data_IF_623770822343
#
_entry.id   IF_623770822343
#
_cell.length_a   1.000
_cell.length_b   1.000
_cell.length_c   1.000
_cell.angle_alpha   90.00
_cell.angle_beta   90.00
_cell.angle_gamma   90.00
#
_symmetry.space_group_name_H-M   'P 1'
#
loop_
_entity.id
_entity.type
_entity.pdbx_description
1 polymer ?
#
# COMPACT_ATOMS: atom_id res chain seq x y z
N UNK A 1 8.84 -2.28 -17.07
CA UNK A 1 8.59 -2.93 -15.34
C UNK A 1 7.15 -3.14 -15.28
N UNK A 2 6.80 -4.18 -15.29
CA UNK A 2 5.58 -4.59 -15.10
C UNK A 2 5.20 -4.86 -13.58
N UNK A 3 4.25 -3.93 -13.68
CA UNK A 3 3.50 -3.94 -11.73
C UNK A 3 2.66 -5.34 -11.66
N UNK A 4 3.14 -6.07 -10.99
CA UNK A 4 2.67 -7.45 -10.89
C UNK A 4 1.55 -7.51 -9.80
N UNK A 5 0.43 -7.73 -10.06
CA UNK A 5 -0.61 -7.84 -9.67
C UNK A 5 -0.31 -8.95 -8.43
N UNK A 6 0.16 -8.33 -7.21
CA UNK A 6 0.32 -8.67 -5.96
C UNK A 6 -0.62 -9.76 -5.27
N UNK A 7 -0.70 -10.66 -5.34
CA UNK A 7 -1.97 -11.12 -4.47
C UNK A 7 -0.84 -12.45 -3.31
N UNK A 8 -0.07 -11.76 -2.41
CA UNK A 8 0.29 -12.18 -1.31
C UNK A 8 0.11 -11.81 -0.09
N UNK A 9 -0.80 -11.03 -0.27
CA UNK A 9 -0.96 -10.91 1.52
C UNK A 9 -1.49 -11.99 2.48
N UNK A 10 -1.42 -11.84 3.31
CA UNK A 10 -1.99 -12.92 4.40
C UNK A 10 -3.06 -13.16 5.26
N UNK A 11 -4.33 -14.11 5.13
CA UNK A 11 -5.57 -13.75 5.70
C UNK A 11 -5.98 -14.76 6.63
N UNK A 12 -6.57 -14.68 8.04
CA UNK A 12 -6.76 -15.03 9.15
C UNK A 12 -8.32 -15.95 8.82
N UNK A 13 -8.85 -15.72 7.32
CA UNK A 13 -10.52 -15.55 6.99
C UNK A 13 -10.25 -16.19 5.64
N UNK A 14 -10.91 -16.97 5.38
CA UNK A 14 -11.65 -17.11 3.90
C UNK A 14 -13.58 -16.84 4.04
N UNK A 15 -13.51 -15.84 2.48
CA UNK A 15 -14.60 -15.23 2.31
C UNK A 15 -15.28 -16.67 1.28
N UNK A 16 -16.99 -16.42 0.85
CA UNK A 16 -17.15 -17.39 -0.31
C UNK A 16 -16.56 -16.66 -1.45
N UNK A 17 -16.15 -17.86 -2.21
CA UNK A 17 -15.63 -17.02 -3.40
C UNK A 17 -14.02 -17.11 -3.94
N UNK A 18 -13.29 -17.10 -1.98
CA UNK A 18 -11.86 -16.74 -2.20
C UNK A 18 -10.93 -18.06 -2.51
N UNK A 19 -9.70 -18.25 -2.99
CA UNK A 19 -9.20 -19.09 -3.18
C UNK A 19 -7.36 -18.83 -2.62
N UNK A 20 -7.31 -20.03 -1.76
CA UNK A 20 -5.99 -19.80 -1.34
C UNK A 20 -4.90 -20.00 -2.41
N UNK A 21 -3.55 -19.09 -2.12
CA UNK A 21 -2.71 -18.63 -3.23
C UNK A 21 -3.18 -17.70 -4.29
N UNK A 22 -4.13 -17.41 -4.60
CA UNK A 22 -5.20 -16.65 -5.39
C UNK A 22 -5.33 -14.99 -4.58
N UNK A 23 -6.12 -15.29 -3.75
CA UNK A 23 -6.53 -13.93 -3.40
C UNK A 23 -5.66 -13.55 -2.31
N UNK A 24 -5.72 -14.08 -1.14
CA UNK A 24 -4.69 -14.21 -0.34
C UNK A 24 -4.48 -15.50 0.01
N UNK A 25 -2.94 -15.77 0.61
CA UNK A 25 -2.22 -17.29 1.54
C UNK A 25 -3.45 -16.98 3.08
N UNK A 26 -4.41 -18.40 3.37
CA UNK A 26 -5.17 -18.59 4.51
C UNK A 26 -4.18 -18.85 5.45
N UNK A 27 -4.27 -18.31 6.34
CA UNK A 27 -3.63 -18.69 7.79
C UNK A 27 -4.49 -19.13 9.22
N UNK A 28 -4.49 -20.02 10.19
CA UNK A 28 -5.06 -19.93 11.22
C UNK A 28 -4.70 -19.01 12.28
N UNK A 29 -5.62 -18.05 12.67
CA UNK A 29 -6.00 -17.07 13.98
C UNK A 29 -4.22 -17.55 14.63
N UNK A 30 -3.87 -18.35 14.80
CA UNK A 30 -2.89 -19.27 16.11
C UNK A 30 -1.69 -18.97 14.99
N UNK A 31 -1.32 -19.45 13.90
CA UNK A 31 -0.24 -19.18 13.09
C UNK A 31 -0.20 -17.58 12.60
N UNK A 32 -1.02 -16.55 12.46
CA UNK A 32 -0.89 -15.18 11.89
C UNK A 32 -0.16 -14.68 13.29
N UNK A 33 -0.93 -15.00 14.47
CA UNK A 33 -0.37 -14.70 15.61
C UNK A 33 1.55 -14.88 15.81
N UNK A 34 1.68 -15.95 15.66
CA UNK A 34 2.63 -16.44 15.81
C UNK A 34 3.80 -15.30 14.57
N UNK A 35 3.35 -14.82 13.49
CA UNK A 35 3.70 -14.52 12.50
C UNK A 35 3.93 -12.95 12.76
N UNK A 36 3.21 -12.20 13.66
CA UNK A 36 3.14 -11.13 14.41
C UNK A 36 3.97 -11.16 15.38
N UNK A 37 4.63 -11.87 16.18
CA UNK A 37 5.12 -12.25 17.19
C UNK A 37 6.52 -12.59 16.59
N UNK A 38 6.84 -13.05 15.62
CA UNK A 38 8.22 -13.50 15.07
C UNK A 38 8.45 -12.01 14.13
N UNK A 39 7.43 -10.68 14.18
CA UNK A 39 8.32 -10.02 13.09
C UNK A 39 8.39 -9.95 11.69
N UNK A 40 7.62 -11.42 11.39
CA UNK A 40 7.25 -11.77 9.33
C UNK A 40 6.43 -10.94 8.76
N UNK A 41 5.90 -10.19 9.31
CA UNK A 41 4.58 -9.02 8.54
C UNK A 41 5.51 -7.96 8.35
N UNK A 42 5.23 -6.90 7.22
CA UNK A 42 5.72 -5.40 7.04
C UNK A 42 4.84 -4.82 7.46
N UNK A 43 3.48 -5.01 7.37
CA UNK A 43 2.64 -4.53 8.08
C UNK A 43 1.12 -5.83 8.41
N UNK A 44 0.08 -5.27 9.18
CA UNK A 44 -1.42 -6.14 9.76
C UNK A 44 -1.57 -5.19 10.17
N UNK A 45 -3.04 -5.29 10.10
CA UNK A 45 -4.54 -5.32 10.94
C UNK A 45 -5.71 -6.20 11.18
N UNK A 46 -6.16 -5.70 12.26
CA UNK A 46 -7.87 -6.73 12.84
C UNK A 46 -8.69 -5.78 11.97
N UNK A 47 -9.42 -6.57 11.49
CA UNK A 47 -10.72 -6.00 10.39
C UNK A 47 -11.67 -6.83 10.57
N UNK A 48 -12.54 -6.69 11.60
CA UNK A 48 -14.05 -7.60 12.40
C UNK A 48 -13.53 -8.91 12.49
N UNK A 49 -12.52 -8.70 13.43
CA UNK A 49 -12.36 -10.50 14.14
C UNK A 49 -10.92 -10.73 13.27
N UNK A 50 -10.85 -11.07 11.97
CA UNK A 50 -9.74 -11.45 11.29
C UNK A 50 -8.11 -10.61 11.12
N UNK A 51 -7.39 -11.28 10.81
CA UNK A 51 -5.79 -10.67 10.39
C UNK A 51 -5.76 -10.64 9.55
N UNK A 52 -5.46 -8.92 8.53
CA UNK A 52 -4.98 -9.34 6.99
C UNK A 52 -3.43 -8.76 7.43
N UNK A 53 -2.39 -8.95 6.48
CA UNK A 53 -0.65 -8.30 6.43
C UNK A 53 -0.24 -8.63 5.57
N UNK A 54 0.96 -8.37 5.17
CA UNK A 54 1.40 -8.20 4.16
C UNK A 54 3.28 -8.71 4.50
N UNK A 55 3.48 -10.49 4.11
CA UNK A 55 4.80 -10.97 4.47
C UNK A 55 5.79 -10.54 3.73
N UNK A 56 7.02 -9.99 5.47
CA UNK A 56 7.52 -8.69 4.75
C UNK A 56 9.04 -9.42 4.08
N UNK A 57 9.50 -10.70 4.33
CA UNK A 57 10.68 -11.45 3.49
C UNK A 57 10.30 -11.56 1.91
N UNK A 58 8.48 -11.53 1.97
CA UNK A 58 8.23 -11.70 -0.08
C UNK A 58 8.50 -10.35 -0.85
N UNK A 59 7.95 -8.94 0.17
CA UNK A 59 8.08 -8.33 -0.29
C UNK A 59 9.97 -7.72 -0.54
N UNK A 60 10.72 -7.90 0.42
CA UNK A 60 12.26 -7.53 0.21
C UNK A 60 12.73 -8.56 -0.60
N UNK A 61 12.49 -10.09 -1.10
CA UNK A 61 12.72 -10.93 -1.85
C UNK A 61 12.61 -10.10 -3.53
N UNK A 62 11.65 -9.68 -4.08
CA UNK A 62 11.23 -9.09 -4.83
C UNK A 62 11.69 -7.51 -5.15
N UNK A 63 11.82 -6.85 -3.95
CA UNK A 63 12.98 -5.25 -4.06
C UNK A 63 14.04 -5.39 -5.11
N UNK A 64 14.84 -6.86 -3.84
CA UNK A 64 16.32 -7.63 -4.05
C UNK A 64 16.07 -7.63 -5.76
N UNK A 65 14.75 -8.15 -5.92
CA UNK A 65 14.88 -8.80 -7.70
C UNK A 65 14.85 -7.64 -8.59
N UNK A 66 14.42 -6.24 -8.16
CA UNK A 66 14.41 -5.02 -8.49
C UNK A 66 12.96 -4.66 -9.30
N UNK A 67 12.05 -5.46 -8.81
CA UNK A 67 10.54 -5.07 -9.26
C UNK A 67 9.94 -4.23 -8.58
N UNK A 68 9.38 -3.03 -8.91
CA UNK A 68 8.34 -2.82 -8.02
C UNK A 68 7.33 -3.10 -7.42
N UNK A 69 6.62 -3.22 -6.12
CA UNK A 69 5.59 -3.67 -5.40
C UNK A 69 4.63 -2.52 -5.27
N UNK A 70 3.54 -2.70 -5.85
CA UNK A 70 2.26 -1.55 -4.79
C UNK A 70 1.57 -2.43 -4.02
N UNK A 71 1.46 -1.70 -2.62
CA UNK A 71 0.79 -1.95 -1.56
C UNK A 71 -0.64 -0.98 -1.64
N UNK A 72 -1.99 -1.63 -1.63
CA UNK A 72 -2.78 -1.26 -1.08
C UNK A 72 -3.46 -1.18 0.33
N UNK A 73 -3.04 -0.71 1.28
CA UNK A 73 -2.95 -0.82 2.63
C UNK A 73 -3.86 0.37 3.04
N UNK A 74 -4.47 0.35 4.19
CA UNK A 74 -5.19 1.69 4.90
C UNK A 74 -3.59 2.58 5.95
N UNK A 75 -4.58 3.47 5.95
CA UNK A 75 -3.35 4.51 6.55
C UNK A 75 -3.01 4.29 8.23
N UNK A 76 -3.39 2.86 9.16
CA UNK A 76 -2.31 2.60 10.07
C UNK A 76 -1.40 2.05 9.32
N UNK A 77 -2.02 0.57 8.27
CA UNK A 77 -0.71 -0.17 7.59
C UNK A 77 0.29 0.88 7.22
N UNK A 78 0.23 1.84 6.39
CA UNK A 78 0.76 2.40 5.93
C UNK A 78 2.14 3.55 6.55
N UNK A 79 1.67 3.90 7.90
CA UNK A 79 2.00 4.81 9.01
C UNK A 79 3.11 3.56 9.87
N UNK A 80 2.56 2.51 9.73
CA UNK A 80 3.54 1.30 10.09
C UNK A 80 4.78 0.67 8.84
N UNK A 81 4.22 0.90 7.81
CA UNK A 81 5.72 0.47 6.55
C UNK A 81 6.47 2.34 6.82
N UNK A 82 5.60 3.02 6.53
CA UNK A 82 6.56 4.34 6.82
C UNK A 82 7.72 4.31 8.07
N UNK A 83 7.38 3.35 9.28
CA UNK A 83 8.47 3.24 10.46
C UNK A 83 9.44 2.64 10.20
N UNK A 84 9.69 1.78 9.11
CA UNK A 84 9.70 0.42 8.68
C UNK A 84 10.98 0.50 7.19
N UNK A 85 10.41 0.89 6.49
CA UNK A 85 10.38 1.50 5.17
C UNK A 85 10.83 2.79 4.32
N UNK A 86 11.22 3.43 5.81
CA UNK A 86 11.08 5.06 5.28
C UNK A 86 10.71 5.84 3.83
N UNK A 87 12.21 4.78 3.13
CA UNK A 87 12.09 5.33 1.97
C UNK A 87 11.37 4.58 0.73
N UNK A 88 10.34 3.82 1.19
CA UNK A 88 8.77 3.67 -0.01
C UNK A 88 8.28 5.09 0.09
N UNK A 89 7.90 4.59 -1.54
CA UNK A 89 7.06 5.99 -1.86
C UNK A 89 5.47 5.56 -1.03
N UNK A 90 4.79 6.99 -0.47
CA UNK A 90 3.63 6.73 -0.26
C UNK A 90 2.73 7.96 -0.87
N UNK A 91 1.92 6.86 -1.37
CA UNK A 91 0.82 7.91 -1.87
C UNK A 91 -0.54 8.13 -1.13
N UNK A 92 -1.28 8.78 -0.62
CA UNK A 92 -2.49 8.73 -0.67
C UNK A 92 -3.49 9.39 -1.07
N UNK A 93 -4.68 8.15 -1.56
CA UNK A 93 -5.74 8.92 -2.50
C UNK A 93 -6.93 9.32 -2.00
N UNK A 94 -7.10 10.63 -2.51
CA UNK A 94 -7.94 11.39 -1.59
C UNK A 94 -9.43 11.36 -2.66
N UNK A 95 -10.59 11.19 -2.40
CA UNK A 95 -11.86 11.39 -2.83
C UNK A 95 -12.32 12.91 -3.60
N UNK A 96 -12.23 13.37 -4.57
CA UNK A 96 -12.98 14.74 -5.20
C UNK A 96 -13.42 15.59 -4.02
N UNK A 97 -14.31 14.78 -3.43
CA UNK A 97 -15.22 15.78 -2.35
C UNK A 97 -15.51 14.05 -1.16
N UNK A 98 -16.04 14.91 0.30
CA UNK A 98 -16.79 14.40 0.89
C UNK A 98 -17.99 13.46 0.58
N UNK A 99 -18.99 14.66 0.12
CA UNK A 99 -20.01 13.98 -1.09
C UNK A 99 -20.21 12.81 -1.75
N UNK A 100 -18.74 13.51 -2.44
CA UNK A 100 -18.56 11.74 -3.35
C UNK A 100 -17.93 10.58 -2.88
N UNK A 101 -17.71 10.88 -1.68
CA UNK A 101 -17.15 9.53 -0.90
C UNK A 101 -18.36 9.21 -0.25
N UNK A 102 -19.19 9.83 0.40
CA UNK A 102 -20.92 9.41 0.69
C UNK A 102 -21.27 9.13 -0.49
N UNK A 103 -21.19 8.98 -1.39
CA UNK A 103 -22.43 8.51 -2.39
C UNK A 103 -21.80 7.41 -3.31
N UNK A 104 -20.44 7.37 -3.20
CA UNK A 104 -19.00 5.89 -3.32
C UNK A 104 -19.44 4.93 -2.18
N UNK A 105 -20.07 5.72 -0.88
CA UNK A 105 -20.08 4.51 0.00
C UNK A 105 -21.68 3.75 -0.08
N UNK A 106 -22.30 4.57 -0.10
CA UNK A 106 -23.99 3.78 -0.28
C UNK A 106 -23.60 3.64 -1.57
N UNK A 107 -23.43 3.89 -2.46
CA UNK A 107 -23.33 3.08 -4.19
C UNK A 107 -22.96 1.65 -3.80
N UNK A 108 -22.28 0.97 -2.49
CA UNK A 108 -22.13 -0.61 -2.59
C UNK A 108 -23.19 -1.13 -2.10
N UNK A 109 -24.43 -0.46 -1.67
CA UNK A 109 -25.13 -1.24 -0.95
C UNK A 109 -25.10 -1.96 0.16
N UNK A 110 -24.46 -2.05 1.06
CA UNK A 110 -23.87 -2.71 2.03
C UNK A 110 -23.61 -1.73 3.52
N UNK A 111 -24.46 -0.14 3.34
CA UNK A 111 -24.22 0.76 4.71
C UNK A 111 -25.61 0.86 5.00
N UNK A 112 -25.47 0.95 6.50
CA UNK A 112 -26.66 1.41 6.87
C UNK A 112 -26.31 3.21 7.26
N UNK A 113 -27.07 3.72 7.52
CA UNK A 113 -27.06 5.30 7.95
C UNK A 113 -26.04 5.85 8.81
N UNK A 114 -25.79 5.04 10.25
CA UNK A 114 -25.07 4.56 10.80
C UNK A 114 -23.63 4.23 10.96
N UNK A 115 -23.58 3.16 9.65
CA UNK A 115 -22.46 2.91 9.42
C UNK A 115 -21.73 4.23 8.47
N UNK A 116 -22.63 4.29 7.61
CA UNK A 116 -22.03 5.84 6.68
C UNK A 116 -21.67 6.48 7.52
N UNK A 117 -21.85 7.30 8.37
CA UNK A 117 -21.58 8.26 9.62
C UNK A 117 -20.01 8.19 10.17
N UNK A 118 -20.16 6.71 10.38
CA UNK A 118 -19.31 6.18 11.44
C UNK A 118 -17.53 6.76 10.20
N UNK A 119 -18.22 5.84 9.04
CA UNK A 119 -17.08 5.82 7.90
C UNK A 119 -16.67 7.22 7.47
N UNK A 120 -17.59 8.04 7.20
CA UNK A 120 -17.10 9.26 6.79
C UNK A 120 -16.35 9.95 8.08
N UNK A 121 -16.60 10.37 9.29
CA UNK A 121 -15.80 10.52 10.62
C UNK A 121 -14.42 10.19 10.90
N UNK A 122 -14.20 8.96 9.99
CA UNK A 122 -13.18 8.07 10.48
C UNK A 122 -12.28 8.53 9.24
N UNK A 123 -12.93 8.90 7.09
CA UNK A 123 -12.30 9.22 6.62
C UNK A 123 -11.41 10.79 6.71
N UNK A 124 -12.34 11.65 7.58
CA UNK A 124 -11.93 13.14 8.13
C UNK A 124 -10.63 12.80 9.09
N UNK A 125 -10.66 12.20 9.71
CA UNK A 125 -9.75 11.75 10.31
C UNK A 125 -8.03 11.22 9.44
N UNK A 126 -8.63 10.50 8.86
CA UNK A 126 -7.31 9.70 7.86
C UNK A 126 -7.06 10.75 6.47
N UNK A 127 -7.93 11.69 6.11
CA UNK A 127 -7.31 12.68 5.58
C UNK A 127 -6.61 13.63 6.08
N UNK A 128 -6.42 13.90 7.93
CA UNK A 128 -5.33 14.52 8.22
C UNK A 128 -3.90 13.69 8.42
N UNK A 129 -3.67 12.44 8.04
CA UNK A 129 -2.46 11.67 8.22
C UNK A 129 -2.15 12.15 6.79
N UNK A 130 -2.75 12.96 5.72
CA UNK A 130 -2.27 12.64 4.11
C UNK A 130 -0.72 13.73 4.17
N UNK A 131 -0.85 14.63 5.27
CA UNK A 131 0.60 15.49 5.09
C UNK A 131 1.47 14.33 5.71
N UNK A 132 1.38 13.15 5.77
CA UNK A 132 2.64 12.49 6.45
C UNK A 132 3.22 11.66 5.06
N UNK A 133 2.24 11.80 3.97
CA UNK A 133 2.66 11.20 2.62
C UNK A 133 3.50 12.19 1.91
N UNK A 134 3.61 11.44 1.22
CA UNK A 134 4.93 12.16 0.27
C UNK A 134 4.19 13.02 -0.84
N UNK A 135 3.06 12.18 -1.78
CA UNK A 135 1.89 12.44 -2.30
C UNK A 135 0.46 11.97 -2.09
N UNK A 136 -0.42 13.58 -2.53
CA UNK A 136 -1.78 13.27 -2.74
C UNK A 136 -2.15 13.25 -4.23
N UNK A 137 -2.63 12.26 -4.47
CA UNK A 137 -3.47 11.89 -5.89
C UNK A 137 -5.28 11.78 -5.55
N UNK A 138 -6.16 12.70 -5.84
CA UNK A 138 -7.55 13.05 -5.83
C UNK A 138 -8.14 11.94 -7.28
N UNK A 139 -8.32 11.13 -6.72
CA UNK A 139 -9.30 10.05 -7.25
C UNK A 139 -10.99 10.40 -7.98
N UNK A 140 -10.70 11.64 -8.65
CA UNK A 140 -11.93 11.75 -9.34
C UNK A 140 -12.23 10.36 -10.41
N UNK A 141 -11.47 10.75 -11.77
CA UNK A 141 -11.85 9.59 -12.57
C UNK A 141 -10.66 8.06 -12.33
N UNK A 142 -10.91 7.53 -12.67
CA UNK A 142 -9.80 6.08 -12.01
C UNK A 142 -8.68 6.37 -13.17
N UNK A 143 -9.11 6.81 -14.60
CA UNK A 143 -7.85 6.17 -15.18
C UNK A 143 -7.07 7.74 -15.18
N UNK A 144 -7.16 8.91 -14.42
CA UNK A 144 -6.59 10.57 -14.45
C UNK A 144 -6.24 9.88 -13.23
N UNK A 145 -6.50 8.99 -12.55
CA UNK A 145 -5.74 8.98 -10.79
C UNK A 145 -4.56 7.41 -11.40
N UNK A 146 -4.81 6.73 -12.12
CA UNK A 146 -3.79 6.24 -12.68
C UNK A 146 -2.29 6.51 -13.02
N UNK A 147 -2.79 7.12 -14.05
CA UNK A 147 -1.66 7.70 -14.97
C UNK A 147 -0.68 8.77 -14.21
N UNK A 148 -1.54 9.52 -13.36
CA UNK A 148 -0.84 10.36 -12.16
C UNK A 148 -0.45 9.58 -11.26
N UNK A 149 -0.49 8.47 -10.60
CA UNK A 149 0.55 7.60 -10.01
C UNK A 149 1.57 6.57 -11.06
N UNK A 150 1.01 6.43 -12.15
CA UNK A 150 2.11 6.02 -12.93
C UNK A 150 3.22 7.03 -13.53
N UNK A 151 2.80 8.28 -13.47
CA UNK A 151 4.16 9.49 -13.61
C UNK A 151 4.87 9.35 -12.33
N UNK A 152 4.34 9.62 -11.06
CA UNK A 152 4.96 9.75 -9.78
C UNK A 152 5.87 8.36 -9.30
N UNK A 153 5.61 7.56 -9.87
CA UNK A 153 6.14 5.98 -10.04
C UNK A 153 7.57 6.24 -10.75
N UNK A 154 7.31 6.60 -12.07
CA UNK A 154 8.37 7.11 -12.81
C UNK A 154 9.59 8.23 -12.59
N UNK A 155 8.54 8.94 -12.01
CA UNK A 155 9.21 10.15 -11.68
C UNK A 155 10.59 9.64 -10.27
N UNK A 156 10.00 8.65 -9.88
CA UNK A 156 11.17 8.52 -8.41
C UNK A 156 11.71 7.78 -8.77
N UNK A 157 11.76 6.92 -9.90
CA UNK A 157 12.90 6.07 -10.57
C UNK A 157 14.39 6.91 -10.53
N UNK A 158 14.11 8.14 -11.06
CA UNK A 158 14.75 9.29 -11.59
C UNK A 158 15.94 9.79 -10.78
N UNK A 159 14.94 9.84 -9.10
CA UNK A 159 15.95 10.34 -8.53
C UNK A 159 17.06 10.01 -8.00
N UNK A 160 18.18 11.04 -7.89
CA UNK A 160 19.32 10.68 -8.08
C UNK A 160 19.71 10.29 -7.14
N UNK A 161 18.96 10.49 -5.82
CA UNK A 161 19.54 9.35 -4.13
C UNK A 161 19.68 7.77 -4.96
N UNK A 162 18.49 7.42 -5.48
CA UNK A 162 18.19 5.87 -6.02
C UNK A 162 19.48 5.82 -6.73
N UNK A 163 19.79 6.37 -7.74
CA UNK A 163 21.20 6.54 -8.69
C UNK A 163 22.04 6.54 -8.47
N UNK A 164 22.88 6.49 -7.34
CA UNK A 164 24.49 6.97 -6.66
C UNK A 164 24.93 5.75 -7.58
N UNK A 165 24.67 4.62 -7.53
CA UNK A 165 25.63 4.07 -8.67
C UNK A 165 25.81 4.10 -9.81
N UNK A 166 25.00 4.76 -10.92
CA UNK A 166 25.35 5.23 -11.86
C UNK A 166 26.01 6.27 -11.59
N UNK A 167 25.97 7.23 -10.98
CA UNK A 167 27.07 8.89 -10.69
C UNK A 167 28.66 8.02 -10.15
N UNK A 168 28.49 7.36 -9.28
CA UNK A 168 29.48 6.84 -9.34
C UNK A 168 30.22 5.57 -9.93
N UNK A 169 29.93 5.48 -10.99
CA UNK A 169 30.24 4.91 -12.66
C UNK A 169 30.64 5.91 -12.92
N UNK A 170 30.05 6.99 -13.66
CA UNK A 170 30.63 7.95 -14.22
C UNK A 170 31.71 9.16 -13.19
N UNK A 171 31.56 8.88 -11.95
CA UNK A 171 33.03 9.64 -11.59
C UNK A 171 34.33 9.12 -11.49
N UNK A 172 34.36 7.85 -11.76
CA UNK A 172 35.67 6.88 -12.13
C UNK A 172 36.05 7.13 -13.03
N UNK A 173 35.61 7.49 -14.07
CA UNK A 173 36.45 8.09 -15.38
C UNK A 173 37.52 9.27 -15.36
N UNK A 174 37.32 10.15 -14.46
CA UNK A 174 38.64 10.95 -13.87
C UNK A 174 39.42 10.58 -13.42
N UNK A 175 39.62 9.10 -12.74
CA UNK A 175 41.11 8.94 -12.01
C UNK A 175 41.88 7.78 -12.59
N UNK A 176 41.10 7.45 -14.06
CA UNK A 176 42.14 6.49 -15.11
C UNK A 176 42.10 7.33 -16.35
N UNK A 177 42.99 8.78 -16.11
CA UNK A 177 43.16 8.92 -16.64
C UNK A 177 44.56 9.90 -16.79
#
# INVERSE_FOLDING_TARGET
RCLSDWSSDVCSSDLPGEQDGVNYYFYTKEKFREMIDQGQLLEWAEVYGNFYGTPKQKVLDRLEAGEDILLEIDTQGALNVMKVMPEGLFIFLLPPSLEELAARLKGRGTETEESLHRRLGAAVDEIKLATKYRYVVVNDKVEDAQETIANIIEAEHHRSDLNESLLAKLQVWKENK
#
